data_IF_742093411970
#
_entry.id   IF_742093411970
#
_cell.length_a   1.000
_cell.length_b   1.000
_cell.length_c   1.000
_cell.angle_alpha   90.00
_cell.angle_beta   90.00
_cell.angle_gamma   90.00
#
_symmetry.space_group_name_H-M   'P 1'
#
loop_
_entity.id
_entity.type
_entity.pdbx_description
1 polymer ?
#
# COMPACT_ATOMS: atom_id res chain seq x y z
N UNK A 1 -17.08 -32.15 -16.14
CA UNK A 1 -17.38 -30.93 -14.88
C UNK A 1 -16.24 -30.20 -14.74
N UNK A 2 -16.25 -28.74 -15.17
CA UNK A 2 -15.18 -27.64 -15.21
C UNK A 2 -15.40 -27.05 -13.77
N UNK A 3 -14.76 -27.18 -13.21
CA UNK A 3 -14.35 -26.73 -11.83
C UNK A 3 -12.39 -26.32 -11.89
N UNK A 4 -12.34 -25.60 -12.55
CA UNK A 4 -10.58 -25.32 -12.76
C UNK A 4 -10.90 -23.62 -12.85
N UNK A 5 -11.44 -22.81 -11.64
CA UNK A 5 -11.30 -21.26 -11.21
C UNK A 5 -9.90 -21.45 -11.01
N UNK A 6 -9.42 -21.09 -12.42
CA UNK A 6 -7.93 -20.43 -12.37
C UNK A 6 -7.81 -18.89 -11.55
N UNK A 7 -7.86 -18.97 -10.09
CA UNK A 7 -7.16 -17.35 -9.02
C UNK A 7 -6.09 -17.30 -10.35
N UNK A 8 -6.07 -16.20 -10.70
CA UNK A 8 -5.34 -14.92 -11.80
C UNK A 8 -4.14 -14.59 -9.93
N UNK A 9 -2.94 -14.56 -10.41
CA UNK A 9 -2.34 -14.83 -9.40
C UNK A 9 -0.90 -13.54 -9.97
N UNK A 10 -0.85 -12.60 -9.66
CA UNK A 10 -0.32 -11.31 -10.37
C UNK A 10 0.93 -11.05 -9.10
N UNK A 11 1.77 -11.24 -9.08
CA UNK A 11 3.17 -10.85 -8.12
C UNK A 11 4.28 -9.85 -9.00
N UNK A 12 4.19 -8.98 -8.41
CA UNK A 12 5.20 -7.86 -8.91
C UNK A 12 5.89 -7.66 -8.04
N UNK A 13 7.43 -7.95 -8.09
CA UNK A 13 8.25 -7.78 -7.12
C UNK A 13 9.57 -6.79 -7.42
N UNK A 14 9.79 -5.57 -7.06
CA UNK A 14 10.78 -4.32 -7.33
C UNK A 14 11.97 -4.56 -6.10
N UNK A 15 13.29 -4.36 -6.62
CA UNK A 15 14.60 -4.61 -5.73
C UNK A 15 15.51 -3.66 -6.49
N UNK A 16 15.80 -2.89 -5.42
CA UNK A 16 16.65 -1.91 -6.03
C UNK A 16 17.78 -0.88 -4.56
N UNK A 17 18.55 -1.81 -4.69
CA UNK A 17 19.87 -1.00 -3.60
C UNK A 17 18.97 -2.15 -1.55
N UNK A 18 18.55 -0.96 -0.82
CA UNK A 18 17.52 -0.63 0.14
C UNK A 18 16.43 -1.02 0.07
N UNK A 19 15.74 -1.15 -1.39
CA UNK A 19 14.07 -0.88 -1.45
C UNK A 19 13.87 -2.24 -1.42
N UNK A 20 12.85 -2.44 -1.37
CA UNK A 20 12.18 -4.08 -1.70
C UNK A 20 10.63 -3.89 -1.87
N UNK A 21 9.77 -3.87 -2.63
CA UNK A 21 8.67 -3.66 -2.98
C UNK A 21 8.11 -4.67 -3.51
N UNK A 22 6.99 -5.28 -2.77
CA UNK A 22 6.25 -6.48 -3.45
C UNK A 22 4.90 -6.70 -3.60
N UNK A 23 4.18 -6.65 -4.87
CA UNK A 23 3.28 -6.21 -4.79
C UNK A 23 2.22 -7.94 -5.23
N UNK A 24 1.43 -8.21 -4.30
CA UNK A 24 1.16 -10.08 -4.26
C UNK A 24 -0.83 -9.47 -4.58
N UNK A 25 -1.08 -9.59 -5.86
CA UNK A 25 -2.22 -9.58 -6.26
C UNK A 25 -3.29 -11.11 -6.95
N UNK A 26 -4.42 -11.22 -6.43
CA UNK A 26 -5.32 -12.40 -6.59
C UNK A 26 -6.54 -11.66 -7.16
N UNK A 27 -7.25 -12.67 -7.36
CA UNK A 27 -9.04 -12.41 -7.61
C UNK A 27 -9.51 -11.88 -6.52
N UNK A 28 -9.42 -12.61 -5.57
CA UNK A 28 -9.89 -11.89 -4.43
C UNK A 28 -9.39 -10.98 -3.01
N UNK A 29 -8.21 -10.69 -3.55
CA UNK A 29 -7.04 -10.07 -2.68
C UNK A 29 -5.93 -9.19 -3.21
N UNK A 30 -5.81 -8.26 -2.53
CA UNK A 30 -4.59 -7.52 -2.98
C UNK A 30 -3.83 -6.91 -1.40
N UNK A 31 -1.97 -7.28 -1.76
CA UNK A 31 -1.18 -6.89 -1.01
C UNK A 31 -0.31 -6.38 -1.11
N UNK A 32 0.80 -5.63 -0.23
CA UNK A 32 1.73 -4.86 -0.63
C UNK A 32 2.78 -4.74 0.50
N UNK A 33 3.70 -5.58 0.18
CA UNK A 33 4.97 -5.26 1.55
C UNK A 33 6.00 -4.31 0.77
N UNK A 34 6.24 -3.41 1.37
CA UNK A 34 7.25 -2.68 0.92
C UNK A 34 8.68 -2.15 2.45
N UNK A 35 9.37 -2.53 1.90
CA UNK A 35 10.80 -1.87 2.91
C UNK A 35 11.84 -0.98 2.00
N UNK A 36 12.03 0.32 2.44
CA UNK A 36 12.77 1.42 2.81
C UNK A 36 13.28 1.39 3.37
N UNK A 37 14.10 2.76 3.36
CA UNK A 37 14.53 3.59 4.23
C UNK A 37 14.12 4.05 5.78
N UNK A 38 14.38 4.07 6.66
CA UNK A 38 13.81 4.78 7.80
C UNK A 38 13.52 6.23 7.22
N UNK A 39 14.22 7.36 7.24
CA UNK A 39 14.04 8.69 6.35
C UNK A 39 12.80 8.64 5.57
N UNK A 40 12.49 7.82 4.69
CA UNK A 40 11.10 7.91 4.39
C UNK A 40 9.63 7.37 4.95
N UNK A 41 10.03 6.65 5.85
CA UNK A 41 8.73 6.67 7.00
C UNK A 41 7.70 7.74 6.80
N UNK A 42 8.28 8.97 7.36
CA UNK A 42 7.48 9.90 7.53
C UNK A 42 6.36 10.91 6.13
N UNK A 43 7.67 10.82 5.13
CA UNK A 43 7.04 11.03 3.85
C UNK A 43 5.76 10.06 3.17
N UNK A 44 6.12 8.49 3.29
CA UNK A 44 5.05 7.76 3.13
C UNK A 44 3.85 7.41 3.98
N UNK A 45 4.01 8.48 5.22
CA UNK A 45 2.89 8.36 6.35
C UNK A 45 2.02 9.20 6.07
N UNK A 46 2.73 10.53 5.39
CA UNK A 46 1.87 11.73 4.55
C UNK A 46 0.92 11.27 3.57
N UNK A 47 1.86 10.35 2.57
CA UNK A 47 1.13 10.31 1.24
C UNK A 47 -0.24 9.04 1.77
N UNK A 48 0.36 8.47 2.65
CA UNK A 48 -1.05 7.61 3.37
C UNK A 48 -2.44 8.36 4.03
N UNK A 49 -1.81 9.60 5.02
CA UNK A 49 -3.17 10.36 5.37
C UNK A 49 -3.79 11.13 4.51
N UNK A 50 -3.00 11.74 3.54
CA UNK A 50 -3.58 12.80 2.13
C UNK A 50 -4.43 11.98 1.49
N UNK A 51 -4.19 10.62 1.03
CA UNK A 51 -5.22 9.78 0.37
C UNK A 51 -6.27 8.61 1.06
N UNK A 52 -6.32 8.65 2.45
CA UNK A 52 -7.18 7.92 3.00
C UNK A 52 -8.08 9.03 3.78
N UNK A 53 -7.57 9.98 3.83
CA UNK A 53 -8.51 11.05 4.82
C UNK A 53 -8.25 10.57 6.49
N UNK A 54 -7.26 10.48 6.82
CA UNK A 54 -7.28 9.38 8.46
C UNK A 54 -7.41 10.36 9.18
N UNK A 55 -9.00 10.94 9.55
CA UNK A 55 -9.24 12.01 10.84
C UNK A 55 -8.82 12.18 11.74
N UNK A 56 -7.49 11.30 11.75
CA UNK A 56 -6.80 11.74 13.38
C UNK A 56 -5.14 11.03 12.89
N UNK A 57 -4.07 11.94 12.27
CA UNK A 57 -3.05 11.64 13.56
C UNK A 57 -2.06 10.73 12.93
N UNK A 58 -1.61 10.68 11.65
CA UNK A 58 -0.35 9.67 11.43
C UNK A 58 0.90 11.00 11.77
N UNK A 59 0.86 11.62 12.97
CA UNK A 59 2.07 12.06 13.85
C UNK A 59 3.07 11.04 13.95
N UNK A 60 3.05 10.06 14.49
CA UNK A 60 4.04 9.01 13.87
C UNK A 60 4.40 8.30 13.05
N UNK A 61 5.53 7.42 13.52
CA UNK A 61 6.22 7.11 12.18
C UNK A 61 5.90 5.59 12.23
N UNK A 62 4.79 5.16 13.06
CA UNK A 62 4.00 3.80 13.41
C UNK A 62 2.72 3.96 13.12
N UNK A 63 1.98 3.59 12.18
CA UNK A 63 0.55 3.12 11.84
C UNK A 63 0.33 1.50 11.80
N UNK A 64 -0.58 1.31 12.64
CA UNK A 64 -1.06 -0.60 12.67
C UNK A 64 -2.39 0.20 13.06
N UNK A 65 -3.63 -0.13 11.70
CA UNK A 65 -4.87 -0.51 11.59
C UNK A 65 -5.44 -0.35 10.75
N UNK A 66 -6.97 -0.54 10.89
CA UNK A 66 -7.84 -0.52 9.53
C UNK A 66 -8.27 0.78 9.24
N UNK A 67 -8.24 1.46 7.81
CA UNK A 67 -9.45 2.60 7.86
C UNK A 67 -9.91 2.42 7.18
N UNK A 68 -10.92 2.88 7.19
CA UNK A 68 -12.33 2.96 6.40
C UNK A 68 -12.57 3.50 5.43
N UNK A 69 -13.09 4.09 3.94
CA UNK A 69 -12.98 4.92 3.37
C UNK A 69 -14.45 5.05 3.16
N UNK A 70 -15.02 6.39 2.49
CA UNK A 70 -16.16 6.64 2.44
C UNK A 70 -17.10 5.79 1.99
N UNK A 71 -16.93 4.58 1.13
CA UNK A 71 -17.96 3.58 0.66
C UNK A 71 -17.71 2.73 1.79
N UNK A 72 -17.45 2.62 2.71
CA UNK A 72 -17.47 1.37 3.84
C UNK A 72 -16.64 0.35 3.99
N UNK A 73 -15.86 0.67 2.67
CA UNK A 73 -14.32 -0.15 2.57
C UNK A 73 -13.41 -0.05 3.03
N UNK A 74 -12.70 -0.78 3.69
CA UNK A 74 -11.65 -1.26 4.63
C UNK A 74 -10.24 -2.05 4.60
N UNK A 75 -9.44 -0.67 4.75
CA UNK A 75 -7.96 -1.01 3.88
C UNK A 75 -7.12 -0.95 5.69
N UNK A 76 -6.43 -2.44 5.83
CA UNK A 76 -5.74 -2.66 6.61
C UNK A 76 -3.98 -1.88 5.91
N UNK A 77 -3.50 -0.92 7.04
CA UNK A 77 -2.13 -0.63 6.68
C UNK A 77 -1.63 -0.27 7.86
N UNK A 78 -0.24 -0.54 7.65
CA UNK A 78 0.79 -1.27 8.72
C UNK A 78 2.13 -0.18 8.22
N UNK A 79 2.46 0.35 9.04
CA UNK A 79 3.78 1.38 8.66
C UNK A 79 4.71 0.97 9.75
N UNK A 80 5.69 0.88 9.91
CA UNK A 80 6.76 0.77 10.86
C UNK A 80 8.31 1.15 10.27
N UNK A 81 8.56 2.33 10.81
CA UNK A 81 10.00 2.30 10.87
C UNK A 81 10.98 1.76 9.12
N UNK A 82 10.36 2.31 8.25
CA UNK A 82 10.70 1.27 6.80
C UNK A 82 10.11 0.16 6.52
N UNK A 83 9.15 0.04 7.00
CA UNK A 83 8.50 -0.94 6.60
C UNK A 83 7.13 -0.76 6.25
N UNK A 84 6.30 -1.00 5.03
CA UNK A 84 4.87 -1.23 4.75
C UNK A 84 4.17 -2.23 4.31
N UNK A 85 3.15 -2.17 5.00
CA UNK A 85 2.28 -3.42 4.51
C UNK A 85 0.90 -3.05 4.60
N UNK A 86 0.13 -3.59 3.32
CA UNK A 86 -1.41 -3.07 3.13
C UNK A 86 -2.39 -4.39 2.14
N UNK A 87 -2.81 -4.61 3.39
CA UNK A 87 -3.85 -5.40 2.73
C UNK A 87 -5.67 -5.05 2.39
N UNK A 88 -5.57 -5.25 1.34
CA UNK A 88 -7.18 -5.28 1.19
C UNK A 88 -7.39 -6.47 0.19
N UNK A 89 -9.11 -6.54 1.27
CA UNK A 89 -9.70 -8.14 0.53
C UNK A 89 -10.76 -7.64 -0.41
N UNK A 90 -10.67 -7.96 -1.84
CA UNK A 90 -11.17 -7.40 -2.98
C UNK A 90 -13.20 -8.10 -2.69
N UNK A 91 -13.42 -9.01 -1.90
CA UNK A 91 -14.28 -10.11 -1.85
C UNK A 91 -15.46 -8.93 -1.11
N UNK A 92 -14.65 -7.84 0.08
CA UNK A 92 -15.61 -7.66 1.10
C UNK A 92 -15.42 -5.96 1.01
N UNK A 93 -14.76 -5.75 -0.62
CA UNK A 93 -15.03 -4.02 -0.86
C UNK A 93 -15.23 -3.84 -2.19
N UNK A 94 -15.57 -2.71 -2.70
CA UNK A 94 -15.26 -2.10 -3.57
C UNK A 94 -14.81 -1.93 -4.80
N UNK A 95 -14.85 -2.39 -6.09
CA UNK A 95 -13.80 -1.96 -7.30
C UNK A 95 -13.26 -0.51 -7.62
N UNK A 96 -13.93 0.67 -6.67
CA UNK A 96 -13.28 1.66 -6.30
C UNK A 96 -12.28 1.61 -5.47
N UNK A 97 -12.75 1.07 -4.46
CA UNK A 97 -12.19 1.32 -3.12
C UNK A 97 -10.60 0.24 -3.72
N UNK A 98 -10.73 -0.63 -4.65
CA UNK A 98 -9.44 -1.04 -5.12
C UNK A 98 -8.73 -0.21 -6.11
N UNK A 99 -9.44 0.37 -6.89
CA UNK A 99 -8.20 1.71 -7.71
C UNK A 99 -7.68 2.95 -6.25
N UNK A 100 -8.35 3.30 -5.58
CA UNK A 100 -7.72 4.17 -5.00
C UNK A 100 -6.72 3.33 -4.28
N UNK A 101 -6.57 2.48 -3.85
CA UNK A 101 -5.33 1.60 -3.02
C UNK A 101 -4.74 1.54 -4.09
N UNK A 102 -4.62 0.94 -5.56
CA UNK A 102 -4.05 0.72 -6.31
C UNK A 102 -3.21 2.14 -6.59
N UNK A 103 -3.78 3.47 -7.09
CA UNK A 103 -3.07 4.68 -6.71
C UNK A 103 -2.45 4.90 -6.17
N UNK A 104 -3.16 4.62 -4.74
CA UNK A 104 -2.22 4.96 -3.00
C UNK A 104 -0.90 4.07 -3.86
N UNK A 105 -0.95 2.68 -3.75
CA UNK A 105 0.43 1.82 -4.05
C UNK A 105 1.19 2.35 -5.17
N UNK A 106 1.05 2.96 -6.20
CA UNK A 106 1.84 3.96 -7.61
C UNK A 106 1.94 5.24 -6.40
N UNK A 107 1.61 5.75 -6.15
CA UNK A 107 2.46 7.08 -5.02
C UNK A 107 3.16 6.58 -4.11
N UNK A 108 3.09 5.60 -3.87
CA UNK A 108 3.46 4.96 -2.41
C UNK A 108 5.46 4.49 -3.40
N UNK A 109 5.38 3.76 -4.54
CA UNK A 109 6.48 3.38 -5.62
C UNK A 109 7.07 4.42 -5.35
N UNK A 110 6.36 5.64 -6.04
CA UNK A 110 7.07 7.01 -6.62
C UNK A 110 7.51 7.73 -5.28
N UNK A 111 6.98 8.03 -4.17
CA UNK A 111 7.88 8.37 -3.08
C UNK A 111 9.19 8.04 -2.47
N UNK A 112 9.17 6.45 -2.42
CA UNK A 112 10.07 5.63 -2.43
C UNK A 112 11.24 5.45 -3.46
N UNK A 113 10.89 5.76 -4.52
CA UNK A 113 11.87 5.61 -5.84
C UNK A 113 12.90 7.15 -6.17
N UNK A 114 11.88 8.34 -5.87
CA UNK A 114 12.13 9.65 -6.08
C UNK A 114 13.29 9.97 -5.18
N UNK A 115 14.33 9.33 -4.69
CA UNK A 115 14.97 10.01 -3.25
C UNK A 115 16.46 10.30 -4.17
N UNK A 116 16.41 10.59 -5.38
CA UNK A 116 17.68 11.10 -6.06
C UNK A 116 17.77 12.24 -6.29
N UNK A 117 16.42 13.25 -5.85
CA UNK A 117 16.03 14.44 -6.93
C UNK A 117 16.17 15.46 -5.99
N UNK A 118 16.49 15.29 -4.52
CA UNK A 118 16.58 16.51 -3.37
C UNK A 118 18.01 16.78 -3.04
N UNK A 119 19.49 17.21 -4.05
CA UNK A 119 20.25 18.05 -3.72
C UNK A 119 20.75 18.64 -5.00
N UNK A 120 20.07 19.30 -5.72
CA UNK A 120 20.69 20.68 -6.56
C UNK A 120 20.11 22.16 -5.87
#
# INVERSE_FOLDING_TARGET
>A
MLLTGCVRYHSERIREGNISITVKESDRRYRVDAKFSRSKTKEVARVIDQMLDANNTLETDDLDGTISLEDDSRVYVRLRSGRLRIRFDKDENSETAYDRVRDLTDKIKATIHTSQAQLQ
#
